data_IF_251833314138
#
_entry.id   IF_251833314138
#
_cell.length_a   1.000
_cell.length_b   1.000
_cell.length_c   1.000
_cell.angle_alpha   90.00
_cell.angle_beta   90.00
_cell.angle_gamma   90.00
#
_symmetry.space_group_name_H-M   'P 1'
#
loop_
_entity.id
_entity.type
_entity.pdbx_description
1 polymer ?
#
# COMPACT_ATOMS: atom_id res chain seq x y z
N UNK A 1 -51.89 -23.07 -1.71
CA UNK A 1 -51.67 -21.98 -2.76
C UNK A 1 -50.36 -21.40 -1.93
N UNK A 2 -50.93 -20.42 -0.50
CA UNK A 2 -49.98 -19.85 0.41
C UNK A 2 -48.55 -20.35 0.86
N UNK A 3 -48.78 -21.82 1.10
CA UNK A 3 -47.07 -22.09 1.97
C UNK A 3 -46.03 -22.19 0.78
N UNK A 4 -46.41 -22.65 -0.27
CA UNK A 4 -45.37 -22.86 -1.83
C UNK A 4 -44.54 -20.97 -2.14
N UNK A 5 -45.83 -20.14 -2.18
CA UNK A 5 -45.72 -18.96 -1.88
C UNK A 5 -44.46 -18.21 -1.19
N UNK A 6 -44.81 -18.39 -0.16
CA UNK A 6 -44.00 -18.00 1.09
C UNK A 6 -42.60 -18.70 0.89
N UNK A 7 -42.27 -19.59 0.25
CA UNK A 7 -41.43 -19.89 0.73
C UNK A 7 -40.57 -19.93 -0.82
N UNK A 8 -40.87 -19.69 -2.14
CA UNK A 8 -40.48 -18.86 -2.95
C UNK A 8 -39.90 -17.48 -3.20
N UNK A 9 -40.86 -16.86 -2.04
CA UNK A 9 -40.08 -15.15 -2.11
C UNK A 9 -39.02 -15.63 -1.15
N UNK A 10 -38.80 -16.17 0.15
CA UNK A 10 -37.67 -16.52 1.05
C UNK A 10 -36.45 -17.08 -0.13
N UNK A 11 -37.27 -18.02 -1.03
CA UNK A 11 -35.71 -18.59 -1.59
C UNK A 11 -34.93 -16.81 -2.37
N UNK A 12 -35.88 -16.65 -3.20
CA UNK A 12 -35.55 -15.27 -3.69
C UNK A 12 -34.41 -14.30 -2.82
N UNK A 13 -35.21 -14.11 -1.86
CA UNK A 13 -34.80 -13.48 -0.82
C UNK A 13 -33.18 -14.10 -0.34
N UNK A 14 -33.06 -15.01 -0.13
CA UNK A 14 -32.11 -15.41 0.22
C UNK A 14 -30.72 -15.44 -0.88
N UNK A 15 -31.46 -15.64 -2.32
CA UNK A 15 -30.52 -15.88 -3.33
C UNK A 15 -29.68 -14.32 -3.75
N UNK A 16 -30.71 -13.39 -3.62
CA UNK A 16 -30.21 -12.10 -3.76
C UNK A 16 -29.45 -11.81 -2.19
N UNK A 17 -29.47 -12.38 -0.96
CA UNK A 17 -27.93 -12.03 -0.33
C UNK A 17 -27.15 -12.38 -0.30
N UNK A 18 -26.96 -13.90 -1.23
CA UNK A 18 -25.97 -14.55 -1.61
C UNK A 18 -25.09 -13.78 -2.99
N UNK A 19 -26.16 -13.31 -3.69
CA UNK A 19 -25.65 -12.85 -4.90
C UNK A 19 -24.48 -11.30 -4.13
N UNK A 20 -25.49 -10.81 -2.95
CA UNK A 20 -24.69 -9.49 -2.87
C UNK A 20 -23.51 -9.59 -1.80
N UNK A 21 -23.60 -11.02 -1.20
CA UNK A 21 -22.45 -11.46 -0.25
C UNK A 21 -21.17 -11.49 -1.59
N UNK A 22 -21.38 -11.79 -2.68
CA UNK A 22 -20.36 -12.63 -3.55
C UNK A 22 -19.80 -11.55 -4.06
N UNK A 23 -20.47 -10.15 -4.41
CA UNK A 23 -20.41 -8.67 -5.14
C UNK A 23 -19.80 -8.16 -3.98
N UNK A 24 -19.93 -7.59 -2.81
CA UNK A 24 -19.87 -6.72 -1.68
C UNK A 24 -18.28 -7.39 -1.30
N UNK A 25 -17.43 -8.23 -1.72
CA UNK A 25 -16.43 -9.18 -1.48
C UNK A 25 -15.13 -8.77 -2.46
N UNK A 26 -14.78 -7.69 -1.97
CA UNK A 26 -13.36 -7.46 -3.33
C UNK A 26 -12.67 -8.75 -3.35
N UNK A 27 -12.39 -9.46 -4.88
CA UNK A 27 -11.96 -10.69 -4.46
C UNK A 27 -10.65 -10.65 -3.63
N UNK A 28 -10.15 -11.97 -3.65
CA UNK A 28 -8.91 -11.79 -2.53
C UNK A 28 -8.08 -11.82 -3.39
N UNK A 29 -8.03 -11.69 -4.76
CA UNK A 29 -6.83 -11.38 -5.64
C UNK A 29 -7.10 -10.12 -5.67
N UNK A 30 -8.02 -8.79 -5.61
CA UNK A 30 -8.17 -7.66 -5.93
C UNK A 30 -7.55 -7.02 -4.29
N UNK A 31 -7.38 -7.57 -3.00
CA UNK A 31 -7.17 -7.49 -1.72
C UNK A 31 -5.43 -7.23 -2.03
N UNK A 32 -5.15 -8.58 -2.84
CA UNK A 32 -3.44 -8.89 -2.48
C UNK A 32 -2.96 -8.10 -3.60
N UNK A 33 -3.71 -7.85 -4.99
CA UNK A 33 -3.05 -6.74 -5.48
C UNK A 33 -3.05 -5.47 -5.14
N UNK A 34 -4.26 -5.14 -4.28
CA UNK A 34 -4.00 -3.51 -3.50
C UNK A 34 -3.03 -3.71 -2.28
N UNK A 35 -2.85 -4.43 -1.77
CA UNK A 35 -1.71 -4.80 -0.90
C UNK A 35 -0.53 -4.77 -1.55
N UNK A 36 -0.11 -5.55 -2.41
CA UNK A 36 1.04 -5.39 -3.64
C UNK A 36 1.57 -4.15 -3.96
N UNK A 37 0.79 -3.89 -4.60
CA UNK A 37 0.88 -2.18 -4.69
C UNK A 37 1.64 -1.44 -3.76
N UNK A 38 0.62 -1.28 -2.89
CA UNK A 38 0.87 -0.68 -1.03
C UNK A 38 2.50 -0.96 -0.87
N UNK A 39 2.58 -2.20 -0.85
CA UNK A 39 3.98 -2.60 -0.45
C UNK A 39 5.20 -2.72 -1.23
N UNK A 40 4.91 -1.95 -2.87
CA UNK A 40 5.91 -1.69 -3.54
C UNK A 40 5.96 -0.14 -3.74
N UNK A 41 5.09 0.17 -3.41
CA UNK A 41 5.22 1.90 -3.19
C UNK A 41 5.92 2.22 -1.92
N UNK A 42 5.93 1.30 -1.12
CA UNK A 42 6.35 1.62 0.79
C UNK A 42 7.75 1.26 0.44
N UNK A 43 7.93 0.17 -0.67
CA UNK A 43 9.56 0.10 -0.18
C UNK A 43 11.03 0.60 -0.84
N UNK A 44 10.78 1.70 -1.86
CA UNK A 44 11.65 2.10 -2.20
C UNK A 44 11.17 3.72 -1.66
N UNK A 45 13.24 3.73 -1.24
CA UNK A 45 12.95 5.14 -0.32
C UNK A 45 12.67 6.15 -1.29
N UNK A 46 12.14 7.51 -0.89
CA UNK A 46 11.93 8.84 -1.66
C UNK A 46 12.93 9.84 -1.72
N UNK A 47 13.76 9.32 -0.46
CA UNK A 47 15.01 10.02 -0.84
C UNK A 47 16.17 9.31 0.40
N UNK A 48 17.43 9.33 0.18
CA UNK A 48 18.26 9.06 1.33
C UNK A 48 18.32 10.18 1.88
N UNK A 49 18.88 9.79 3.34
CA UNK A 49 18.67 11.16 4.02
C UNK A 49 20.13 10.99 5.03
N UNK A 50 21.00 11.92 4.93
CA UNK A 50 22.59 11.90 5.59
C UNK A 50 22.23 12.59 6.87
N UNK A 51 22.61 12.69 7.94
CA UNK A 51 22.68 13.00 9.01
C UNK A 51 23.97 14.70 8.57
N UNK A 52 23.30 15.75 9.59
CA UNK A 52 24.80 16.89 9.09
C UNK A 52 25.71 16.68 9.59
N UNK A 53 25.70 15.86 11.27
CA UNK A 53 27.80 15.27 11.02
C UNK A 53 28.15 14.88 10.37
N UNK A 54 27.48 13.87 9.43
CA UNK A 54 27.76 12.81 8.32
C UNK A 54 27.93 13.36 7.15
N UNK A 55 27.41 14.56 6.64
CA UNK A 55 27.46 15.25 5.37
C UNK A 55 28.82 15.99 5.53
N UNK A 56 29.27 16.21 6.79
CA UNK A 56 30.56 17.08 7.07
C UNK A 56 32.06 16.22 6.33
N UNK A 57 31.66 14.79 6.45
CA UNK A 57 32.54 13.71 6.02
C UNK A 57 32.44 13.50 4.64
N UNK A 58 33.70 13.67 4.12
CA UNK A 58 33.39 13.53 2.28
C UNK A 58 33.33 12.19 1.91
N UNK A 59 33.56 10.93 2.69
CA UNK A 59 33.37 9.66 2.26
C UNK A 59 32.29 9.23 2.23
N UNK A 60 31.67 9.34 3.54
CA UNK A 60 30.28 9.40 3.95
C UNK A 60 28.76 9.72 3.15
N UNK A 61 29.43 10.95 2.67
CA UNK A 61 28.91 12.09 1.55
C UNK A 61 28.74 11.58 0.02
N UNK A 62 29.77 10.69 0.02
CA UNK A 62 30.56 10.47 -1.29
C UNK A 62 29.34 8.71 -1.66
N UNK A 63 29.37 8.44 -0.44
CA UNK A 63 28.77 6.95 -0.30
C UNK A 63 27.06 7.30 -0.38
N UNK A 64 26.76 7.86 0.73
CA UNK A 64 25.28 8.26 0.46
C UNK A 64 24.64 8.82 -1.20
N UNK A 65 25.80 10.29 -1.87
CA UNK A 65 25.20 10.20 -2.92
C UNK A 65 25.53 9.12 -4.12
N UNK A 66 26.06 8.50 -3.94
CA UNK A 66 26.21 7.20 -4.64
C UNK A 66 24.74 6.58 -4.80
N UNK A 67 24.71 6.24 -3.35
CA UNK A 67 23.29 5.06 -2.85
C UNK A 67 21.64 6.56 -3.66
N UNK A 68 22.06 7.24 -3.55
CA UNK A 68 21.00 8.08 -4.21
C UNK A 68 20.71 8.04 -5.40
N UNK A 69 21.89 8.19 -6.23
CA UNK A 69 22.13 7.87 -7.55
C UNK A 69 21.50 6.47 -8.18
N UNK A 70 22.19 5.38 -7.55
CA UNK A 70 21.76 3.81 -7.58
C UNK A 70 20.30 3.84 -7.54
N UNK A 71 19.39 4.39 -6.58
CA UNK A 71 18.14 4.39 -6.11
C UNK A 71 17.11 5.58 -7.00
N UNK A 72 18.18 6.58 -7.52
CA UNK A 72 17.15 7.34 -8.40
C UNK A 72 16.41 8.60 -7.80
N UNK A 73 16.99 8.88 -6.59
CA UNK A 73 16.29 9.42 -5.27
C UNK A 73 17.05 10.66 -5.00
N UNK A 74 16.27 12.24 -4.67
CA UNK A 74 17.32 12.59 -3.92
C UNK A 74 17.70 12.50 -2.76
N UNK A 75 19.39 13.06 -2.52
CA UNK A 75 20.17 12.88 -1.36
C UNK A 75 19.87 14.39 -0.22
N UNK A 76 19.17 14.13 0.69
CA UNK A 76 18.71 15.33 1.68
C UNK A 76 19.63 15.07 2.84
N UNK A 77 20.39 16.36 2.92
CA UNK A 77 20.84 16.82 4.64
C UNK A 77 20.05 16.67 5.92
N UNK A 78 19.66 16.14 6.50
CA UNK A 78 19.48 16.11 7.69
C UNK A 78 19.31 17.39 8.92
N UNK A 79 19.69 18.48 8.57
CA UNK A 79 20.24 19.76 9.13
C UNK A 79 19.30 19.84 10.79
N UNK A 80 18.17 18.90 11.35
CA UNK A 80 18.63 18.87 12.56
C UNK A 80 17.49 20.25 12.69
N UNK A 81 16.20 20.78 12.06
CA UNK A 81 15.87 21.25 12.45
C UNK A 81 14.68 21.21 13.67
N UNK A 82 15.04 21.46 14.93
CA UNK A 82 14.04 20.70 16.26
C UNK A 82 12.72 21.22 15.56
N UNK A 83 12.04 20.38 15.79
CA UNK A 83 10.13 20.42 16.40
C UNK A 83 10.20 21.12 17.64
#
# INVERSE_FOLDING_TARGET
GDRMDGLADKNAELLGKLHRSKDGSKTLEQQVAELTAQIATKGRPTEIVLSKADARDVRKYREARKQADEAGVPLRIDRGDAA
#
